data_IF_769519169712
#
_entry.id   IF_769519169712
#
_cell.length_a   1.000
_cell.length_b   1.000
_cell.length_c   1.000
_cell.angle_alpha   90.00
_cell.angle_beta   90.00
_cell.angle_gamma   90.00
#
_symmetry.space_group_name_H-M   'P 1'
#
loop_
_entity.id
_entity.type
_entity.pdbx_description
1 polymer ?
#
# COMPACT_ATOMS: atom_id res chain seq x y z
N UNK A 1 -14.01 7.97 18.69
CA UNK A 1 -12.72 7.57 17.97
C UNK A 1 -11.46 7.87 18.83
N UNK A 2 -10.67 7.20 19.60
CA UNK A 2 -9.64 7.63 20.42
C UNK A 2 -8.68 8.50 19.52
N UNK A 3 -8.29 10.09 19.65
CA UNK A 3 -7.83 10.75 19.04
C UNK A 3 -6.23 10.24 18.97
N UNK A 4 -5.44 9.45 19.80
CA UNK A 4 -4.31 8.95 19.83
C UNK A 4 -4.24 7.45 18.86
N UNK A 5 -5.09 6.64 19.14
CA UNK A 5 -4.96 5.68 17.60
C UNK A 5 -5.36 6.19 16.51
N UNK A 6 -5.82 7.93 16.59
CA UNK A 6 -6.15 7.98 14.78
C UNK A 6 -4.83 8.76 14.21
N UNK A 7 -3.69 9.46 15.23
CA UNK A 7 -2.72 9.90 15.11
C UNK A 7 -1.68 9.06 14.88
N UNK A 8 -1.55 7.70 15.49
CA UNK A 8 -0.74 6.65 15.49
C UNK A 8 -0.78 6.06 13.83
N UNK A 9 -2.65 5.73 13.66
CA UNK A 9 -2.31 5.01 12.22
C UNK A 9 -2.19 5.76 11.11
N UNK A 10 -2.09 7.30 11.45
CA UNK A 10 -2.06 8.44 10.29
C UNK A 10 0.06 8.56 10.19
N UNK A 11 0.72 8.20 11.30
CA UNK A 11 2.47 8.55 11.59
C UNK A 11 2.83 7.00 11.05
N UNK A 12 1.60 6.11 11.40
CA UNK A 12 2.21 4.45 11.21
C UNK A 12 2.30 4.82 9.15
N UNK A 13 0.73 5.09 8.58
CA UNK A 13 0.91 5.16 7.49
C UNK A 13 1.82 6.45 6.38
N UNK A 14 2.47 7.45 7.46
CA UNK A 14 3.65 7.92 6.73
C UNK A 14 4.62 7.54 6.73
N UNK A 15 5.11 6.87 7.80
CA UNK A 15 6.37 5.69 7.29
C UNK A 15 6.49 4.70 6.85
N UNK A 16 5.33 4.35 6.18
CA UNK A 16 5.57 2.68 5.67
C UNK A 16 5.30 3.51 3.98
N UNK A 17 4.87 4.76 3.84
CA UNK A 17 4.74 5.55 2.43
C UNK A 17 6.54 5.96 2.11
N UNK A 18 7.28 6.41 3.57
CA UNK A 18 9.00 6.92 3.08
C UNK A 18 9.41 5.56 2.74
N UNK A 19 8.95 4.62 3.06
CA UNK A 19 9.73 3.42 3.48
C UNK A 19 9.58 2.90 1.58
N UNK A 20 8.86 2.91 1.31
CA UNK A 20 7.96 2.60 -0.04
C UNK A 20 8.80 3.38 -1.31
N UNK A 21 8.98 4.82 -0.55
CA UNK A 21 9.59 5.71 -1.33
C UNK A 21 11.28 4.81 -1.53
N UNK A 22 11.59 4.61 -0.36
CA UNK A 22 13.00 4.15 0.04
C UNK A 22 13.40 3.25 -1.04
N UNK A 23 12.38 2.51 -1.03
CA UNK A 23 12.41 1.14 -1.95
C UNK A 23 11.62 1.19 -3.37
N UNK A 24 11.94 2.52 -3.87
CA UNK A 24 11.18 2.70 -5.52
C UNK A 24 10.42 1.65 -5.90
N UNK A 25 9.51 1.64 -4.92
CA UNK A 25 8.01 0.57 -5.15
C UNK A 25 6.84 0.88 -6.04
N UNK A 26 6.69 2.57 -6.36
CA UNK A 26 5.90 3.55 -6.87
C UNK A 26 4.38 3.81 -6.48
N UNK A 27 4.49 3.01 -5.13
CA UNK A 27 3.19 3.26 -4.68
C UNK A 27 3.03 4.61 -3.97
N UNK A 28 1.68 4.77 -4.86
CA UNK A 28 1.39 5.91 -3.98
C UNK A 28 0.63 6.26 -2.41
N UNK A 29 0.25 7.33 -1.65
CA UNK A 29 -0.09 7.03 -0.17
C UNK A 29 -1.33 5.95 -0.32
N UNK A 30 -2.46 6.47 -1.06
CA UNK A 30 -3.32 5.52 -1.12
C UNK A 30 -3.48 4.98 -1.07
N UNK A 31 -2.81 3.50 -2.67
CA UNK A 31 -2.89 2.87 -2.69
C UNK A 31 -2.09 2.23 -1.08
N UNK A 32 -0.78 2.77 -0.67
CA UNK A 32 -0.40 1.86 0.16
C UNK A 32 -1.55 1.45 1.70
N UNK A 33 -2.45 2.69 1.80
CA UNK A 33 -3.58 2.53 2.72
C UNK A 33 -4.24 1.90 2.34
N UNK A 34 -5.19 1.18 1.25
CA UNK A 34 -5.59 0.27 1.20
C UNK A 34 -4.57 -1.08 1.41
N UNK A 35 -3.59 -1.60 0.88
CA UNK A 35 -2.95 -2.58 1.06
C UNK A 35 -2.69 -2.48 2.41
N UNK A 36 -2.37 -2.02 3.35
CA UNK A 36 -2.35 -1.90 4.81
C UNK A 36 -3.98 -2.09 5.35
N UNK A 37 -5.12 -2.42 4.64
CA UNK A 37 -6.30 -2.59 5.37
C UNK A 37 -6.69 -3.70 4.56
N UNK A 38 -6.16 -4.02 4.05
CA UNK A 38 -5.61 -5.53 3.48
C UNK A 38 -5.38 -6.92 4.36
N UNK A 39 -4.05 -6.15 4.29
CA UNK A 39 -3.06 -6.95 5.46
C UNK A 39 -3.51 -7.06 6.77
N UNK A 40 -4.37 -5.97 7.09
CA UNK A 40 -5.58 -6.04 8.79
C UNK A 40 -6.89 -7.23 8.42
N UNK A 41 -7.00 -7.42 7.69
CA UNK A 41 -8.00 -8.37 7.02
C UNK A 41 -7.77 -9.95 6.92
N UNK A 42 -6.14 -9.71 7.03
CA UNK A 42 -5.57 -11.03 7.27
C UNK A 42 -4.82 -11.89 5.60
N UNK A 43 -5.12 -10.66 4.76
CA UNK A 43 -4.62 -11.04 3.40
C UNK A 43 -3.50 -11.39 3.48
N UNK A 44 -2.38 -12.15 2.73
CA UNK A 44 -0.90 -13.00 2.80
C UNK A 44 -0.28 -11.00 1.91
N UNK A 45 0.45 -10.47 2.33
CA UNK A 45 1.45 -9.85 1.33
C UNK A 45 1.72 -9.75 0.41
N UNK A 46 2.48 -11.62 0.24
CA UNK A 46 3.49 -11.77 -0.43
C UNK A 46 2.23 -11.59 -2.47
N UNK A 47 1.22 -12.28 -1.55
CA UNK A 47 0.05 -12.75 -2.70
C UNK A 47 -0.54 -11.09 -3.09
N UNK A 48 -0.95 -9.89 -2.29
CA UNK A 48 -1.10 -9.06 -2.63
C UNK A 48 -0.19 -7.94 -3.16
N UNK A 49 1.49 -8.67 -3.71
CA UNK A 49 2.22 -7.88 -4.21
C UNK A 49 2.33 -8.64 -5.36
N UNK A 50 2.00 -9.74 -5.74
CA UNK A 50 1.81 -10.49 -6.59
C UNK A 50 0.86 -9.31 -7.80
N UNK A 51 -0.51 -9.64 -6.94
CA UNK A 51 -1.65 -8.56 -7.70
C UNK A 51 -1.51 -7.35 -8.06
N UNK A 52 -1.05 -6.48 -7.14
CA UNK A 52 -0.47 -5.16 -7.60
C UNK A 52 0.62 -5.04 -8.63
N UNK A 53 1.34 -5.87 -8.61
CA UNK A 53 2.64 -6.02 -10.15
C UNK A 53 1.79 -6.49 -11.25
N UNK A 54 0.63 -7.07 -11.08
CA UNK A 54 -0.21 -7.95 -12.12
C UNK A 54 -1.11 -6.73 -12.72
N UNK A 55 -1.86 -5.70 -11.97
CA UNK A 55 -2.67 -4.77 -11.98
C UNK A 55 -1.89 -3.84 -13.13
N UNK A 56 -0.54 -3.67 -12.30
CA UNK A 56 0.43 -2.57 -13.03
C UNK A 56 0.84 -2.89 -14.99
N UNK A 57 1.33 -4.44 -14.56
CA UNK A 57 1.05 -4.61 -16.08
C UNK A 57 0.29 -4.24 -17.06
N UNK A 58 -0.86 -4.70 -16.30
CA UNK A 58 -2.10 -5.12 -17.52
C UNK A 58 -2.33 -3.46 -18.10
N UNK A 59 -2.25 -2.60 -16.66
CA UNK A 59 -2.33 -1.28 -17.29
C UNK A 59 -1.91 -0.44 -18.05
N UNK A 60 -0.14 -1.15 -18.04
CA UNK A 60 0.66 -0.41 -19.00
C UNK A 60 0.39 -0.95 -20.82
N UNK A 61 -0.07 -2.35 -20.56
CA UNK A 61 -0.51 -3.15 -21.92
C UNK A 61 -2.01 -2.38 -22.35
N UNK A 62 -2.40 -1.98 -21.48
CA UNK A 62 -3.90 -1.23 -22.30
C UNK A 62 -3.56 -0.02 -22.83
N UNK A 63 -2.91 0.41 -22.29
CA UNK A 63 -2.04 2.14 -23.24
C UNK A 63 -1.38 2.01 -24.49
N UNK A 64 -0.74 0.62 -24.95
CA UNK A 64 0.04 0.16 -26.39
C UNK A 64 -1.12 0.03 -27.60
#
# INVERSE_FOLDING_TARGET
>A
MDPEAARNARESLELAFQMSNILVTGLDRHTISILVALCDRGLNPEALAAFVRELRNESHLREI
#
